data_IF_598209857915
#
_entry.id   IF_598209857915
#
_cell.length_a   1.000
_cell.length_b   1.000
_cell.length_c   1.000
_cell.angle_alpha   90.00
_cell.angle_beta   90.00
_cell.angle_gamma   90.00
#
_symmetry.space_group_name_H-M   'P 1'
#
loop_
_entity.id
_entity.type
_entity.pdbx_description
1 polymer ?
#
# COMPACT_ATOMS: atom_id res chain seq x y z
N UNK A 1 26.03 -54.91 30.98
CA UNK A 1 25.64 -52.95 30.99
C UNK A 1 25.32 -53.02 29.57
N UNK A 2 23.84 -52.49 29.40
CA UNK A 2 23.11 -51.85 28.36
C UNK A 2 23.67 -49.76 28.25
N UNK A 3 24.16 -49.53 27.44
CA UNK A 3 24.70 -48.62 27.30
C UNK A 3 23.04 -48.03 26.71
N UNK A 4 22.78 -46.85 27.50
CA UNK A 4 21.71 -45.94 27.36
C UNK A 4 21.85 -44.68 26.08
N UNK A 5 20.84 -45.26 24.90
CA UNK A 5 20.81 -44.09 23.79
C UNK A 5 21.28 -42.77 24.05
N UNK A 6 22.31 -42.43 23.71
CA UNK A 6 22.80 -40.94 24.01
C UNK A 6 21.84 -39.91 22.62
N UNK A 7 21.22 -38.52 23.36
CA UNK A 7 20.97 -37.62 22.48
C UNK A 7 19.16 -37.50 21.62
N UNK A 8 18.17 -38.09 22.56
CA UNK A 8 17.17 -37.64 21.50
C UNK A 8 17.41 -36.22 21.04
N UNK A 9 17.48 -35.65 19.99
CA UNK A 9 16.99 -34.67 19.50
C UNK A 9 15.69 -34.07 19.02
N UNK A 10 14.86 -33.15 19.67
CA UNK A 10 13.36 -33.03 19.37
C UNK A 10 13.56 -32.13 18.10
N UNK A 11 13.14 -32.61 17.16
CA UNK A 11 12.82 -32.46 15.73
C UNK A 11 11.79 -31.24 15.79
N UNK A 12 12.10 -29.89 15.48
CA UNK A 12 11.66 -28.99 15.89
C UNK A 12 10.03 -28.72 16.25
N UNK A 13 9.81 -28.39 17.28
CA UNK A 13 8.69 -27.50 17.88
C UNK A 13 9.05 -26.25 16.97
N UNK A 14 7.80 -26.42 15.57
CA UNK A 14 8.07 -24.64 15.62
C UNK A 14 7.84 -23.71 16.26
N UNK A 15 9.03 -23.60 17.01
CA UNK A 15 8.38 -22.03 18.15
C UNK A 15 7.66 -21.47 17.49
N UNK A 16 6.50 -20.94 18.37
CA UNK A 16 5.93 -19.43 17.52
C UNK A 16 6.95 -18.24 17.78
N UNK A 17 6.21 -17.18 17.36
CA UNK A 17 6.53 -15.97 17.58
C UNK A 17 6.61 -15.01 18.89
N UNK A 18 7.97 -14.89 19.21
CA UNK A 18 7.63 -14.01 20.58
C UNK A 18 6.88 -13.07 20.51
N UNK A 19 6.12 -12.64 21.77
CA UNK A 19 5.81 -11.23 21.33
C UNK A 19 5.96 -10.05 20.87
N UNK A 20 7.59 -9.80 21.02
CA UNK A 20 7.93 -9.00 20.88
C UNK A 20 8.37 -8.77 19.39
N UNK A 21 8.46 -9.82 18.73
CA UNK A 21 8.32 -10.23 17.03
C UNK A 21 7.90 -9.66 16.83
N UNK A 22 6.05 -10.42 17.36
CA UNK A 22 4.57 -10.13 16.89
C UNK A 22 4.44 -8.48 16.98
N UNK A 23 4.63 -7.77 18.11
CA UNK A 23 4.84 -6.35 17.84
C UNK A 23 5.84 -5.61 17.07
N UNK A 24 6.63 -5.92 16.37
CA UNK A 24 7.44 -5.93 15.36
C UNK A 24 7.01 -5.78 13.98
N UNK A 25 6.20 -7.08 13.92
CA UNK A 25 5.79 -7.43 12.54
C UNK A 25 4.88 -6.41 12.22
N UNK A 26 3.63 -6.21 13.72
CA UNK A 26 2.41 -5.29 13.36
C UNK A 26 2.85 -4.08 12.80
N UNK A 27 3.97 -3.43 13.91
CA UNK A 27 4.33 -2.23 13.30
C UNK A 27 5.29 -1.84 12.20
N UNK A 28 5.51 -2.51 11.69
CA UNK A 28 6.52 -2.61 9.97
C UNK A 28 5.22 -2.74 9.47
N UNK A 29 4.28 -3.80 9.01
CA UNK A 29 3.13 -3.97 8.59
C UNK A 29 1.95 -2.73 8.17
N UNK A 30 2.15 -2.00 9.62
CA UNK A 30 1.63 -0.95 9.36
C UNK A 30 2.29 0.18 9.07
N UNK A 31 3.47 0.23 8.28
CA UNK A 31 4.41 1.34 7.41
C UNK A 31 5.62 2.39 8.39
N UNK A 32 5.59 1.43 9.44
CA UNK A 32 6.98 1.82 10.30
C UNK A 32 8.48 1.48 9.98
N UNK A 33 9.16 2.52 10.03
CA UNK A 33 10.27 1.78 9.60
C UNK A 33 11.00 1.15 10.42
N UNK A 34 11.68 0.20 10.03
CA UNK A 34 12.57 -0.97 10.69
C UNK A 34 13.28 -1.06 11.75
N UNK A 35 13.77 0.25 11.59
CA UNK A 35 14.95 0.73 12.78
C UNK A 35 14.11 1.39 13.63
N UNK A 36 12.98 1.98 13.77
CA UNK A 36 11.63 2.97 14.53
C UNK A 36 11.26 1.49 15.56
N UNK A 37 10.14 0.40 14.64
CA UNK A 37 9.98 -0.42 15.21
C UNK A 37 10.65 -1.36 16.03
N UNK A 38 11.90 -1.46 15.71
CA UNK A 38 12.85 -2.25 16.31
C UNK A 38 13.57 -1.72 17.63
N UNK A 39 13.70 -0.07 17.79
CA UNK A 39 13.66 0.50 19.30
C UNK A 39 12.21 0.46 20.21
N UNK A 40 11.73 0.30 19.58
CA UNK A 40 9.85 0.08 20.27
C UNK A 40 9.56 -0.87 20.82
N UNK A 41 10.18 -2.03 20.44
CA UNK A 41 10.14 -3.85 21.03
C UNK A 41 11.12 -3.83 21.24
N UNK A 42 12.54 -3.85 21.53
CA UNK A 42 13.54 -4.02 21.80
C UNK A 42 14.84 -3.53 22.96
N UNK A 43 13.71 -1.85 23.12
CA UNK A 43 14.49 -1.31 23.84
C UNK A 43 15.84 -0.94 23.92
N UNK A 44 16.17 -0.11 22.42
CA UNK A 44 17.38 -0.20 22.09
C UNK A 44 17.83 1.24 22.41
N UNK A 45 18.12 1.70 23.41
CA UNK A 45 18.23 2.85 23.78
C UNK A 45 20.24 3.08 23.86
N UNK A 46 20.45 2.07 24.77
CA UNK A 46 21.77 1.84 24.51
C UNK A 46 22.91 1.33 23.52
N UNK A 47 21.75 1.21 22.15
CA UNK A 47 22.76 0.87 20.98
C UNK A 47 22.93 1.64 20.26
N UNK A 48 23.92 1.35 19.25
CA UNK A 48 24.30 2.35 17.96
C UNK A 48 23.29 2.28 17.17
N UNK A 49 23.58 3.42 16.58
CA UNK A 49 21.97 3.18 15.30
C UNK A 49 22.22 1.85 13.95
N UNK A 50 23.74 2.15 14.00
CA UNK A 50 23.95 1.29 12.74
C UNK A 50 24.02 -0.28 13.47
N UNK A 51 23.81 -0.59 14.44
CA UNK A 51 23.89 -1.81 15.13
C UNK A 51 22.15 -2.09 15.03
N UNK A 52 21.33 -1.31 15.66
CA UNK A 52 20.05 -1.18 15.50
C UNK A 52 19.31 -1.15 13.91
N UNK A 53 19.91 -0.41 13.29
CA UNK A 53 19.73 -1.38 11.66
C UNK A 53 19.82 -2.28 10.69
N UNK A 54 21.22 -2.71 11.49
CA UNK A 54 21.20 -4.20 11.12
C UNK A 54 20.27 -5.10 11.95
N UNK A 55 20.63 -5.27 12.86
CA UNK A 55 19.38 -5.80 13.54
C UNK A 55 18.28 -6.11 13.18
N UNK A 56 18.15 -4.77 13.25
CA UNK A 56 16.02 -4.44 12.54
C UNK A 56 16.23 -4.87 10.89
N UNK A 57 17.15 -4.92 10.18
CA UNK A 57 17.13 -5.61 8.72
C UNK A 57 16.92 -7.45 8.95
N UNK A 58 17.98 -7.50 10.03
CA UNK A 58 18.17 -9.15 9.81
C UNK A 58 17.18 -9.81 10.56
N UNK A 59 16.49 -8.70 11.78
CA UNK A 59 14.87 -9.48 12.29
C UNK A 59 13.70 -9.32 11.25
N UNK A 60 13.69 -8.14 10.43
CA UNK A 60 12.42 -8.45 9.18
C UNK A 60 13.08 -9.61 7.98
N UNK A 61 14.17 -9.77 7.90
CA UNK A 61 14.34 -11.30 7.01
C UNK A 61 14.39 -12.27 7.78
N UNK A 62 13.92 -12.72 8.80
CA UNK A 62 13.89 -13.58 9.63
C UNK A 62 12.64 -14.18 9.04
N UNK A 63 12.55 -15.46 8.38
CA UNK A 63 11.45 -16.03 7.72
C UNK A 63 9.78 -16.16 8.22
N UNK A 64 9.78 -16.30 9.73
CA UNK A 64 8.97 -15.94 10.30
C UNK A 64 8.38 -14.99 10.63
N UNK A 65 8.77 -13.97 10.98
CA UNK A 65 8.52 -12.25 10.84
C UNK A 65 8.18 -11.99 9.47
N UNK A 66 9.05 -12.15 8.83
CA UNK A 66 8.81 -11.76 7.05
C UNK A 66 7.66 -12.30 6.65
N UNK A 67 6.84 -13.84 6.66
CA UNK A 67 5.52 -14.34 6.45
C UNK A 67 4.70 -13.48 7.33
N UNK A 68 4.52 -13.17 8.65
CA UNK A 68 3.79 -12.64 9.82
C UNK A 68 3.61 -11.14 8.88
N UNK A 69 4.96 -10.74 8.78
CA UNK A 69 4.48 -9.29 8.08
C UNK A 69 3.44 -9.50 6.89
N UNK A 70 3.89 -10.22 5.96
CA UNK A 70 3.24 -10.09 4.98
C UNK A 70 1.81 -10.71 4.95
N UNK A 71 1.53 -11.65 5.85
CA UNK A 71 0.22 -12.06 6.22
C UNK A 71 -1.18 -10.97 6.81
N UNK A 72 -0.42 -10.10 7.69
CA UNK A 72 -0.80 -8.57 8.22
C UNK A 72 -1.14 -8.11 7.40
N UNK A 73 -0.05 -7.39 6.28
CA UNK A 73 -0.56 -6.77 5.05
C UNK A 73 -1.64 -7.19 3.97
N UNK A 74 -1.47 -8.66 3.99
CA UNK A 74 -2.43 -9.52 3.20
C UNK A 74 -4.04 -9.23 3.87
N UNK A 75 -3.98 -9.10 4.71
CA UNK A 75 -5.52 -8.92 5.77
C UNK A 75 -5.86 -7.72 5.59
N UNK A 76 -4.80 -6.33 6.22
CA UNK A 76 -5.17 -5.30 6.10
C UNK A 76 -5.80 -4.54 4.67
N UNK A 77 -5.01 -5.44 3.67
CA UNK A 77 -5.66 -5.29 2.22
C UNK A 77 -6.92 -5.62 1.98
N UNK A 78 -7.08 -6.87 1.86
CA UNK A 78 -8.46 -7.55 1.66
C UNK A 78 -9.57 -6.50 2.46
N UNK A 79 -9.09 -5.92 3.98
CA UNK A 79 -10.09 -5.38 4.55
C UNK A 79 -10.27 -3.91 4.28
N UNK A 80 -9.32 -3.25 3.40
CA UNK A 80 -8.85 -2.35 2.37
C UNK A 80 -10.02 -2.14 1.31
N UNK A 81 -10.26 -3.07 0.72
CA UNK A 81 -10.94 -3.41 -0.69
C UNK A 81 -12.23 -3.67 -0.29
N UNK A 82 -12.28 -4.81 0.76
CA UNK A 82 -14.14 -4.36 1.50
C UNK A 82 -14.60 -3.36 1.61
N UNK A 83 -13.96 -2.20 2.15
CA UNK A 83 -14.43 -1.30 3.35
C UNK A 83 -14.65 -0.30 1.92
N UNK A 84 -13.87 -0.04 0.97
CA UNK A 84 -13.83 0.61 -0.06
C UNK A 84 -15.05 0.53 -1.33
N UNK A 85 -15.11 -1.25 -1.52
CA UNK A 85 -17.02 -1.57 -1.79
C UNK A 85 -17.57 -1.50 -1.27
N UNK A 86 -17.47 -1.16 -0.21
CA UNK A 86 -18.86 -1.32 0.87
C UNK A 86 -19.56 0.64 1.14
N UNK A 87 -18.46 1.27 0.85
CA UNK A 87 -18.37 2.76 1.25
C UNK A 87 -18.92 3.34 -0.13
N UNK A 88 -18.45 2.49 -1.52
CA UNK A 88 -18.48 3.13 -2.96
C UNK A 88 -20.31 2.66 -2.88
N UNK A 89 -20.89 1.47 -2.70
CA UNK A 89 -21.67 1.04 -3.00
C UNK A 89 -23.15 2.07 -1.81
N UNK A 90 -22.02 2.30 -0.64
CA UNK A 90 -23.49 2.77 0.57
C UNK A 90 -23.57 4.41 -0.40
N UNK A 91 -22.39 5.28 -0.91
CA UNK A 91 -22.40 6.28 -1.81
C UNK A 91 -23.61 6.35 -2.86
N UNK A 92 -23.54 5.25 -3.67
CA UNK A 92 -23.84 5.34 -5.14
C UNK A 92 -25.60 5.16 -4.22
N UNK A 93 -25.98 4.24 -3.56
CA UNK A 93 -27.37 4.33 -2.92
C UNK A 93 -27.75 5.16 -2.35
N UNK A 94 -26.75 6.15 -1.65
CA UNK A 94 -27.02 7.80 -1.28
C UNK A 94 -27.54 8.56 -2.44
N UNK A 95 -26.67 8.34 -3.56
CA UNK A 95 -26.85 9.68 -4.09
C UNK A 95 -28.32 9.10 -5.31
N UNK A 96 -28.77 7.70 -5.54
CA UNK A 96 -29.95 7.55 -6.16
C UNK A 96 -31.37 7.98 -5.32
N UNK A 97 -30.80 7.64 -3.85
CA UNK A 97 -31.96 8.01 -3.00
C UNK A 97 -32.16 9.95 -3.36
N UNK A 98 -31.30 10.54 -3.49
CA UNK A 98 -30.95 11.85 -3.27
C UNK A 98 -31.85 12.23 -4.99
N UNK A 99 -31.11 11.50 -5.82
CA UNK A 99 -31.69 11.57 -7.10
C UNK A 99 -33.55 11.62 -7.21
N UNK A 100 -34.26 10.79 -7.02
CA UNK A 100 -35.12 10.38 -6.53
C UNK A 100 -36.03 10.84 -5.73
N UNK A 101 -35.40 11.53 -4.68
CA UNK A 101 -36.51 12.00 -3.53
C UNK A 101 -36.26 13.51 -2.94
N UNK A 102 -35.52 13.84 -3.63
CA UNK A 102 -34.93 15.45 -3.20
C UNK A 102 -35.76 16.47 -3.24
N UNK A 103 -36.15 16.87 -2.17
CA UNK A 103 -37.33 18.35 -2.23
C UNK A 103 -37.01 19.09 -3.73
N UNK A 104 -35.72 19.62 -4.28
CA UNK A 104 -35.19 20.31 -5.43
C UNK A 104 -34.71 19.86 -6.39
N UNK A 105 -34.95 20.45 -7.23
CA UNK A 105 -34.42 19.80 -8.80
C UNK A 105 -33.14 20.07 -9.14
N UNK A 106 -32.21 20.85 -8.29
CA UNK A 106 -30.88 21.21 -8.71
C UNK A 106 -30.23 20.09 -8.10
N UNK A 107 -30.50 19.90 -6.71
CA UNK A 107 -29.85 18.40 -6.04
C UNK A 107 -29.99 17.19 -6.57
N UNK A 108 -31.51 17.10 -7.13
CA UNK A 108 -31.69 15.90 -7.89
C UNK A 108 -31.19 15.57 -9.14
N UNK A 109 -30.45 16.94 -9.96
CA UNK A 109 -29.68 16.78 -11.15
C UNK A 109 -27.86 16.81 -11.15
N UNK A 110 -27.76 17.49 -9.42
CA UNK A 110 -26.36 17.20 -9.19
C UNK A 110 -26.44 15.63 -8.88
N UNK A 111 -27.14 15.02 -7.98
CA UNK A 111 -26.95 13.03 -7.80
C UNK A 111 -26.93 12.84 -9.08
N UNK A 112 -27.82 12.90 -9.94
CA UNK A 112 -27.44 12.19 -11.05
C UNK A 112 -26.60 12.43 -12.52
N UNK A 113 -25.85 14.10 -12.21
CA UNK A 113 -24.57 14.07 -12.75
C UNK A 113 -23.64 13.11 -12.12
N UNK A 114 -23.80 13.47 -10.56
CA UNK A 114 -22.26 12.89 -10.01
C UNK A 114 -22.60 10.74 -10.12
N UNK A 115 -23.73 10.23 -10.38
CA UNK A 115 -23.75 8.75 -10.84
C UNK A 115 -23.47 8.73 -12.00
N UNK A 116 -23.51 9.36 -12.73
CA UNK A 116 -23.58 9.18 -14.32
C UNK A 116 -21.65 9.86 -14.79
N UNK A 117 -21.24 10.40 -13.61
CA UNK A 117 -19.61 10.32 -13.18
C UNK A 117 -18.81 9.34 -12.42
N UNK A 118 -19.56 8.58 -12.13
CA UNK A 118 -19.16 7.32 -10.89
C UNK A 118 -18.69 6.40 -12.28
N UNK A 119 -17.55 5.69 -11.98
CA UNK A 119 -16.68 4.57 -12.42
C UNK A 119 -17.63 3.33 -13.26
N UNK A 120 -19.08 3.25 -12.13
CA UNK A 120 -20.16 2.00 -13.06
C UNK A 120 -20.80 2.49 -13.98
N UNK A 121 -20.75 3.73 -14.02
CA UNK A 121 -21.74 4.78 -15.60
C UNK A 121 -20.94 5.52 -16.84
N UNK A 122 -20.06 5.85 -16.16
CA UNK A 122 -19.11 6.90 -17.00
C UNK A 122 -19.65 7.40 -18.40
N UNK A 123 -20.83 7.75 -18.13
CA UNK A 123 -21.26 8.27 -19.25
C UNK A 123 -20.87 10.10 -19.56
N UNK A 124 -20.75 10.65 -18.04
CA UNK A 124 -19.47 11.89 -18.00
C UNK A 124 -18.08 12.07 -17.87
N UNK A 125 -17.46 12.58 -18.70
CA UNK A 125 -16.23 12.37 -18.50
C UNK A 125 -15.77 14.23 -18.92
N UNK A 126 -14.99 14.52 -17.35
CA UNK A 126 -14.11 15.74 -17.78
C UNK A 126 -13.32 15.86 -19.09
N UNK A 127 -13.75 16.47 -20.13
CA UNK A 127 -12.61 16.59 -20.95
C UNK A 127 -11.34 17.40 -20.64
N UNK A 128 -10.47 17.21 -20.12
CA UNK A 128 -9.42 18.05 -19.70
C UNK A 128 -8.28 18.24 -20.74
N UNK A 129 -8.96 19.32 -21.72
CA UNK A 129 -8.13 19.88 -23.34
C UNK A 129 -7.34 20.36 -22.36
N UNK A 130 -6.00 19.58 -22.57
CA UNK A 130 -4.55 19.98 -22.48
C UNK A 130 -4.41 21.11 -23.61
N UNK A 131 -4.89 22.20 -23.02
CA UNK A 131 -3.98 23.56 -24.11
C UNK A 131 -2.64 23.17 -23.42
N UNK A 132 -1.67 22.78 -24.76
CA UNK A 132 -0.32 23.01 -24.46
C UNK A 132 -0.44 24.34 -24.72
N UNK A 133 -0.40 25.35 -23.58
CA UNK A 133 0.05 27.26 -23.76
C UNK A 133 1.17 27.56 -23.91
N UNK A 134 1.91 26.14 -24.89
CA UNK A 134 3.44 26.91 -25.27
C UNK A 134 3.11 27.09 -26.38
N UNK A 135 3.33 28.11 -26.93
CA UNK A 135 4.20 28.79 -27.92
C UNK A 135 5.31 27.96 -28.48
N UNK A 136 5.38 26.76 -28.92
CA UNK A 136 6.78 26.29 -28.81
C UNK A 136 7.31 26.26 -30.29
N UNK A 137 7.87 27.22 -30.83
CA UNK A 137 8.67 27.16 -32.18
C UNK A 137 8.85 25.83 -32.67
N UNK A 138 8.37 25.49 -34.12
CA UNK A 138 9.05 24.53 -34.77
C UNK A 138 10.01 23.77 -34.48
N UNK A 139 11.42 25.04 -34.63
CA UNK A 139 12.71 24.81 -34.07
C UNK A 139 12.98 24.26 -32.60
N UNK A 140 12.12 24.72 -31.65
CA UNK A 140 12.66 23.94 -30.25
C UNK A 140 11.57 22.79 -30.10
N UNK A 141 10.40 22.32 -31.15
CA UNK A 141 10.06 20.82 -30.95
C UNK A 141 11.05 19.65 -31.34
N UNK A 142 11.79 20.63 -32.86
CA UNK A 142 12.68 19.42 -33.47
C UNK A 142 13.85 19.30 -32.65
N UNK A 143 14.25 20.28 -31.67
CA UNK A 143 15.61 20.22 -30.90
C UNK A 143 15.35 19.29 -30.00
N UNK A 144 14.42 19.42 -29.53
CA UNK A 144 13.21 18.21 -28.15
C UNK A 144 13.67 16.72 -28.98
N UNK A 145 12.74 16.83 -29.99
CA UNK A 145 12.65 15.34 -30.77
C UNK A 145 14.10 14.92 -31.20
N UNK A 146 14.77 15.81 -31.51
CA UNK A 146 16.37 15.09 -31.76
C UNK A 146 16.65 14.66 -30.97
N UNK A 147 17.17 14.99 -29.37
CA UNK A 147 17.93 15.38 -28.12
C UNK A 147 17.07 13.48 -27.59
N UNK A 148 15.70 13.42 -27.89
CA UNK A 148 15.06 12.25 -27.26
C UNK A 148 15.37 10.94 -28.41
N UNK A 149 15.15 11.28 -29.42
CA UNK A 149 15.55 10.38 -30.59
C UNK A 149 17.15 10.06 -30.31
N UNK A 150 18.25 11.12 -30.33
CA UNK A 150 19.51 10.37 -30.18
C UNK A 150 19.60 9.83 -28.69
N UNK A 151 18.56 9.67 -27.25
CA UNK A 151 19.21 9.23 -26.42
C UNK A 151 18.06 7.68 -26.66
N UNK A 152 17.19 7.64 -27.36
CA UNK A 152 17.06 6.63 -27.66
C UNK A 152 17.43 5.74 -28.89
N UNK A 153 18.05 6.01 -29.47
CA UNK A 153 18.95 5.06 -30.70
C UNK A 153 20.29 5.47 -30.22
N UNK A 154 21.21 6.22 -29.55
CA UNK A 154 22.37 6.38 -28.96
C UNK A 154 22.69 5.72 -27.69
N UNK A 155 22.22 3.87 -27.83
CA UNK A 155 23.35 2.69 -27.41
C UNK A 155 23.34 2.20 -28.37
#
# INVERSE_FOLDING_TARGET
MAKKPTHLRLVGREQPLTGKQEAFAKLVAGGAVLSDAYRECYAADAMKDSTVWSEACRLAQNPKVSARIKAIQYDMEQDHRTREHRLREHVLKRLQEEADQADNASSRIRALELLGKSLSVSMFSDRIEQTDTTERTASEIERDLRAKLDRLIGS
#
